data_IF_163166648453
#
_entry.id   IF_163166648453
#
_cell.length_a   1.000
_cell.length_b   1.000
_cell.length_c   1.000
_cell.angle_alpha   90.00
_cell.angle_beta   90.00
_cell.angle_gamma   90.00
#
_symmetry.space_group_name_H-M   'P 1'
#
loop_
_entity.id
_entity.type
_entity.pdbx_description
1 polymer ?
#
# COMPACT_ATOMS: atom_id res chain seq x y z
N UNK A 1 13.70 -15.89 -3.22
CA UNK A 1 12.91 -15.43 -2.31
C UNK A 1 11.63 -15.06 -3.15
N UNK A 2 10.37 -15.30 -2.71
CA UNK A 2 9.26 -14.67 -3.55
C UNK A 2 8.75 -13.77 -2.88
N UNK A 3 8.83 -13.25 -2.12
CA UNK A 3 8.88 -12.05 -1.53
C UNK A 3 9.46 -10.58 -1.96
N UNK A 4 10.29 -11.04 -2.93
CA UNK A 4 11.34 -10.21 -3.87
C UNK A 4 10.60 -10.36 -5.23
N UNK A 5 9.47 -11.10 -5.78
CA UNK A 5 8.87 -11.61 -7.41
C UNK A 5 8.18 -10.27 -7.27
N UNK A 6 8.34 -10.16 -8.69
CA UNK A 6 6.62 -8.66 -9.30
C UNK A 6 5.41 -9.74 -9.35
N UNK A 7 4.65 -8.48 -8.93
CA UNK A 7 2.99 -9.12 -8.99
C UNK A 7 2.74 -10.12 -10.14
N UNK A 8 3.13 -9.81 -10.90
CA UNK A 8 3.14 -10.43 -12.46
C UNK A 8 3.41 -11.88 -12.16
N UNK A 9 4.33 -12.07 -11.89
CA UNK A 9 5.24 -13.27 -11.88
C UNK A 9 4.80 -14.01 -11.13
N UNK A 10 4.03 -13.57 -9.70
CA UNK A 10 3.54 -14.29 -8.72
C UNK A 10 2.26 -15.11 -9.10
N UNK A 11 1.72 -14.22 -9.94
CA UNK A 11 0.22 -14.29 -10.62
C UNK A 11 0.69 -15.84 -11.64
N UNK A 12 1.91 -15.70 -12.43
CA UNK A 12 2.13 -16.78 -13.29
C UNK A 12 2.54 -17.89 -12.18
N UNK A 13 2.83 -18.37 -11.17
CA UNK A 13 3.12 -18.68 -10.29
C UNK A 13 1.83 -19.67 -9.75
N UNK A 14 0.96 -19.01 -9.32
CA UNK A 14 -0.21 -19.30 -8.99
C UNK A 14 -0.88 -20.16 -10.09
N UNK A 15 -0.53 -19.67 -11.41
CA UNK A 15 -2.17 -20.00 -12.35
C UNK A 15 -1.39 -21.65 -12.76
N UNK A 16 0.32 -21.51 -12.87
CA UNK A 16 0.57 -22.60 -13.34
C UNK A 16 0.94 -23.92 -12.24
N UNK A 17 0.89 -23.13 -10.97
CA UNK A 17 1.00 -24.06 -9.68
C UNK A 17 2.38 -24.70 -9.34
N UNK A 18 3.62 -24.29 -10.27
CA UNK A 18 4.89 -23.75 -9.83
C UNK A 18 5.22 -23.57 -8.47
N UNK A 19 6.58 -23.94 -7.55
CA UNK A 19 6.74 -22.86 -6.34
C UNK A 19 5.53 -23.41 -4.93
N UNK A 20 4.88 -24.25 -5.53
CA UNK A 20 3.54 -24.32 -4.66
C UNK A 20 3.82 -24.29 -3.14
N UNK A 21 4.82 -25.10 -2.98
CA UNK A 21 5.27 -25.16 -1.47
C UNK A 21 5.53 -24.04 -0.99
N UNK A 22 6.51 -23.07 -1.41
CA UNK A 22 6.88 -21.75 -0.98
C UNK A 22 5.44 -20.63 -1.34
N UNK A 23 5.04 -21.08 -2.24
CA UNK A 23 3.63 -19.99 -2.18
C UNK A 23 2.55 -20.01 -1.04
N UNK A 24 2.38 -21.51 -0.72
CA UNK A 24 1.65 -21.78 0.62
C UNK A 24 2.40 -21.67 1.98
N UNK A 25 3.67 -21.56 2.10
CA UNK A 25 4.61 -21.37 3.08
C UNK A 25 3.93 -19.60 3.66
N UNK A 26 4.20 -18.88 2.16
CA UNK A 26 3.72 -17.32 2.39
C UNK A 26 2.81 -16.95 2.31
N UNK A 27 1.22 -17.29 1.73
CA UNK A 27 0.04 -17.08 1.97
C UNK A 27 -0.98 -18.14 2.99
N UNK A 28 -0.43 -19.08 3.19
CA UNK A 28 -1.16 -19.95 3.92
C UNK A 28 -1.95 -21.15 2.76
N UNK A 29 -2.31 -22.57 3.54
CA UNK A 29 -2.86 -23.54 2.37
C UNK A 29 -4.34 -22.84 1.59
N UNK A 30 -5.08 -21.89 2.77
CA UNK A 30 -6.40 -21.73 1.88
C UNK A 30 -6.25 -20.58 1.14
N UNK A 31 -5.36 -19.65 1.56
CA UNK A 31 -4.73 -18.26 0.82
C UNK A 31 -4.41 -18.53 -1.25
N UNK A 32 -3.14 -19.91 -0.77
CA UNK A 32 -2.59 -20.64 -1.70
C UNK A 32 -3.98 -20.92 -2.81
N UNK A 33 -4.60 -22.06 -1.89
CA UNK A 33 -5.98 -22.76 -2.74
C UNK A 33 -6.77 -21.77 -3.67
N UNK A 34 -7.19 -20.39 -2.64
CA UNK A 34 -8.26 -19.57 -3.48
C UNK A 34 -7.21 -18.42 -4.19
N UNK A 35 -6.20 -18.61 -4.69
CA UNK A 35 -5.83 -16.91 -5.27
C UNK A 35 -5.29 -18.19 -6.12
N UNK A 36 -4.46 -19.63 -6.06
CA UNK A 36 -4.62 -20.34 -7.30
C UNK A 36 -5.72 -20.53 -8.50
N UNK A 37 -7.11 -21.03 -7.52
CA UNK A 37 -8.15 -21.12 -8.58
C UNK A 37 -8.43 -19.94 -9.44
N UNK A 38 -8.22 -18.54 -8.43
CA UNK A 38 -8.84 -17.18 -9.01
C UNK A 38 -7.82 -16.89 -10.32
N UNK A 39 -6.79 -17.12 -10.10
CA UNK A 39 -5.84 -16.71 -11.07
C UNK A 39 -5.46 -17.80 -12.52
N UNK A 40 -6.56 -19.09 -11.95
CA UNK A 40 -6.33 -19.97 -13.71
C UNK A 40 -7.96 -19.57 -14.42
N UNK A 41 -8.56 -18.95 -13.21
CA UNK A 41 -9.62 -18.36 -13.49
C UNK A 41 -9.70 -16.98 -14.48
N UNK A 42 -9.18 -16.50 -13.83
CA UNK A 42 -8.91 -15.28 -14.64
C UNK A 42 -8.02 -15.39 -16.11
N UNK A 43 -7.20 -15.94 -15.81
CA UNK A 43 -5.99 -16.59 -17.21
C UNK A 43 -7.53 -17.52 -18.80
N UNK A 44 -8.27 -17.88 -17.65
CA UNK A 44 -9.54 -18.51 -18.82
C UNK A 44 -9.95 -16.91 -19.61
N UNK A 45 -10.73 -16.14 -18.90
CA UNK A 45 -11.57 -14.78 -18.83
C UNK A 45 -10.70 -13.81 -19.56
N UNK A 46 -9.14 -13.94 -19.69
CA UNK A 46 -8.46 -12.60 -20.50
C UNK A 46 -8.62 -12.59 -21.58
N UNK A 47 -10.08 -11.17 -21.75
CA UNK A 47 -10.47 -10.84 -22.91
C UNK A 47 -9.78 -9.52 -23.12
N UNK A 48 -8.83 -9.56 -24.69
CA UNK A 48 -8.27 -8.55 -25.04
C UNK A 48 -9.37 -7.36 -25.27
N UNK A 49 -8.90 -6.20 -24.24
CA UNK A 49 -9.23 -4.78 -24.58
C UNK A 49 -10.63 -4.46 -23.42
N UNK A 50 -10.34 -5.23 -22.54
CA UNK A 50 -11.08 -4.87 -21.45
C UNK A 50 -11.03 -3.50 -21.08
N UNK A 51 -11.69 -2.93 -19.78
CA UNK A 51 -11.80 -2.12 -19.29
C UNK A 51 -10.60 -1.54 -18.33
N UNK A 52 -10.01 -0.69 -18.87
CA UNK A 52 -8.70 -0.59 -17.21
C UNK A 52 -9.30 0.01 -16.22
N UNK A 53 -8.91 -0.84 -15.02
CA UNK A 53 -8.88 -0.21 -14.04
C UNK A 53 -7.44 -0.95 -13.08
N UNK A 54 -7.47 0.51 -12.41
CA UNK A 54 -5.96 0.45 -11.40
C UNK A 54 -6.78 0.55 -10.14
N UNK A 55 -5.96 -0.05 -9.47
CA UNK A 55 -5.94 -1.17 -8.08
C UNK A 55 -5.07 -0.71 -7.37
N UNK A 56 -5.31 0.00 -6.35
CA UNK A 56 -4.46 1.23 -5.20
C UNK A 56 -4.80 0.41 -3.84
N UNK A 57 -3.79 -0.02 -2.77
CA UNK A 57 -3.78 -0.29 -1.71
C UNK A 57 -4.10 0.22 -1.36
N UNK A 58 -4.25 0.13 0.18
CA UNK A 58 -4.09 1.14 1.68
C UNK A 58 -2.66 1.10 2.30
N UNK A 59 -2.83 2.08 3.31
CA UNK A 59 -1.50 2.35 3.91
C UNK A 59 -1.11 1.19 4.20
N UNK A 60 0.65 1.38 3.92
CA UNK A 60 1.66 0.00 4.17
C UNK A 60 1.16 -1.07 3.06
N UNK A 61 0.51 -0.70 2.17
CA UNK A 61 0.19 -1.96 1.12
C UNK A 61 1.01 -2.37 -0.05
N UNK A 62 2.05 -1.47 -0.25
CA UNK A 62 3.06 -1.56 -1.14
C UNK A 62 4.67 -2.34 -0.42
N UNK A 63 5.18 -2.96 -0.66
CA UNK A 63 6.33 -3.17 -0.44
C UNK A 63 7.51 -1.77 -1.23
N UNK A 64 8.10 -1.48 0.12
CA UNK A 64 9.31 -0.31 -0.01
C UNK A 64 10.69 -1.21 0.25
N UNK A 65 11.95 -0.59 -0.77
CA UNK A 65 13.13 -0.70 -0.79
C UNK A 65 13.65 0.09 -1.85
N UNK A 66 14.81 -0.79 -2.31
CA UNK A 66 15.67 -0.29 -2.87
C UNK A 66 15.47 -1.07 -4.63
N UNK A 67 15.90 -0.66 -5.55
CA UNK A 67 15.34 -1.74 -6.98
C UNK A 67 16.41 -1.70 -7.40
N UNK A 68 17.31 -3.42 -7.29
CA UNK A 68 18.31 -3.77 -7.58
C UNK A 68 18.52 -3.99 -8.96
N UNK A 69 19.66 -4.01 -9.33
CA UNK A 69 19.94 -4.63 -10.97
C UNK A 69 19.50 -6.15 -11.14
N UNK A 70 19.41 -7.12 -10.59
CA UNK A 70 19.75 -8.32 -10.42
C UNK A 70 18.35 -8.26 -9.13
N UNK A 71 17.81 -8.58 -7.94
CA UNK A 71 17.13 -8.37 -7.20
C UNK A 71 16.63 -7.42 -5.96
N UNK A 72 15.44 -6.66 -6.21
CA UNK A 72 15.17 -6.07 -5.07
C UNK A 72 15.63 -5.90 -4.03
N UNK A 73 15.98 -4.73 -2.98
CA UNK A 73 16.48 -4.76 -1.65
C UNK A 73 15.14 -4.52 -0.97
N UNK A 74 14.56 -5.42 -0.40
CA UNK A 74 13.00 -5.25 0.19
C UNK A 74 13.09 -4.40 1.81
N UNK A 75 12.70 -3.25 2.03
CA UNK A 75 13.00 -3.67 2.98
C UNK A 75 11.63 -3.43 4.58
N UNK A 76 10.53 -2.83 3.20
CA UNK A 76 8.90 -3.20 4.09
C UNK A 76 8.07 -4.48 3.19
N UNK A 77 8.10 -5.46 3.71
CA UNK A 77 7.84 -6.00 4.85
C UNK A 77 9.19 -7.20 4.69
N UNK A 78 10.46 -7.36 4.84
CA UNK A 78 11.26 -7.90 4.83
C UNK A 78 11.53 -8.15 6.39
N UNK A 79 11.53 -9.76 7.07
CA UNK A 79 11.79 -10.35 8.32
C UNK A 79 12.93 -9.92 8.90
N UNK A 80 14.31 -10.50 7.53
CA UNK A 80 15.09 -10.42 7.93
C UNK A 80 15.99 -8.40 8.28
N UNK A 81 15.20 -8.20 7.66
CA UNK A 81 15.54 -6.54 7.73
C UNK A 81 14.58 -5.80 8.60
N UNK A 82 13.62 -5.82 9.15
CA UNK A 82 12.99 -6.01 10.35
C UNK A 82 13.71 -6.06 11.71
N UNK A 83 13.57 -7.46 11.34
CA UNK A 83 15.08 -8.48 12.80
C UNK A 83 16.51 -7.54 12.74
N UNK A 84 16.85 -6.92 11.79
CA UNK A 84 18.08 -6.14 11.77
C UNK A 84 18.15 -4.48 12.17
N UNK A 85 17.10 -4.35 12.18
CA UNK A 85 16.43 -2.92 13.16
C UNK A 85 16.08 -1.53 11.64
N UNK A 86 16.31 -2.39 10.68
CA UNK A 86 16.50 -1.55 9.27
C UNK A 86 15.02 -0.20 8.77
N UNK A 87 14.40 -0.72 9.75
CA UNK A 87 13.16 0.07 9.16
C UNK A 87 13.18 1.24 9.39
N UNK A 88 14.12 1.63 10.59
CA UNK A 88 14.18 3.23 10.30
C UNK A 88 14.90 4.11 9.43
N UNK A 89 15.32 3.23 8.13
CA UNK A 89 15.59 3.33 6.88
C UNK A 89 14.76 4.20 6.37
N UNK A 90 12.97 3.78 6.61
CA UNK A 90 11.81 4.00 6.14
C UNK A 90 11.58 5.49 6.55
N UNK A 91 12.22 6.00 7.31
CA UNK A 91 12.08 7.04 7.66
C UNK A 91 12.02 8.51 6.63
N UNK A 92 11.87 9.45 6.10
CA UNK A 92 11.64 10.45 5.11
C UNK A 92 12.88 11.86 5.85
N UNK A 93 13.84 11.35 6.09
CA UNK A 93 14.76 12.67 5.59
C UNK A 93 15.44 12.63 4.27
N UNK A 94 15.39 14.16 3.72
CA UNK A 94 15.73 14.70 2.14
C UNK A 94 16.80 13.37 1.78
N UNK A 95 16.65 12.98 0.35
CA UNK A 95 17.40 12.29 -0.12
C UNK A 95 17.13 10.27 -0.09
N UNK A 96 15.99 9.90 0.42
CA UNK A 96 15.77 8.42 0.19
C UNK A 96 15.70 8.32 -0.46
N UNK A 97 16.29 7.08 -1.08
CA UNK A 97 15.85 5.97 -2.71
C UNK A 97 15.00 5.21 -2.52
N UNK A 98 14.47 5.13 -1.27
CA UNK A 98 13.57 3.82 -1.40
C UNK A 98 12.43 4.26 -2.45
N UNK A 99 11.78 3.35 -2.98
CA UNK A 99 10.64 3.46 -4.25
C UNK A 99 9.58 1.98 -3.37
N UNK A 100 8.41 2.46 -3.89
CA UNK A 100 7.74 1.23 -4.43
C UNK A 100 8.06 0.16 -5.01
N UNK A 101 8.36 -1.26 -4.92
CA UNK A 101 8.79 -2.42 -5.69
C UNK A 101 7.57 -3.14 -6.16
N UNK A 102 6.36 -2.77 -5.69
CA UNK A 102 5.14 -3.73 -5.48
C UNK A 102 3.84 -3.67 -4.60
N UNK A 103 2.73 -4.42 -4.46
CA UNK A 103 1.71 -4.38 -3.56
C UNK A 103 1.78 -5.94 -2.63
N UNK A 104 1.21 -5.25 -1.53
CA UNK A 104 1.20 -6.70 -0.73
C UNK A 104 0.21 -7.36 -1.32
N UNK A 105 0.62 -8.46 -1.41
CA UNK A 105 0.01 -9.62 -2.22
C UNK A 105 -1.31 -10.11 -2.08
N UNK A 106 -1.53 -10.04 -0.81
CA UNK A 106 -3.04 -10.67 -0.37
C UNK A 106 -4.50 -10.30 -1.04
N UNK A 107 -4.94 -8.96 -0.18
CA UNK A 107 -6.10 -8.49 -0.84
C UNK A 107 -6.01 -7.94 -2.03
N UNK A 108 -4.81 -7.07 -2.33
CA UNK A 108 -4.71 -6.40 -3.61
C UNK A 108 -4.82 -7.39 -5.09
N UNK A 109 -4.43 -8.73 -5.02
CA UNK A 109 -3.75 -10.11 -5.90
C UNK A 109 -5.69 -10.30 -6.41
N UNK A 110 -6.44 -10.54 -4.71
CA UNK A 110 -7.34 -10.91 -5.24
C UNK A 110 -8.45 -10.27 -5.77
N UNK A 111 -8.66 -8.91 -5.40
CA UNK A 111 -9.21 -7.78 -5.69
C UNK A 111 -8.68 -7.86 -7.32
N UNK A 112 -7.42 -7.93 -7.93
CA UNK A 112 -7.47 -7.63 -9.08
C UNK A 112 -7.62 -9.16 -10.17
N UNK A 113 -7.57 -10.24 -9.21
CA UNK A 113 -8.17 -11.33 -10.49
C UNK A 113 -9.73 -11.53 -10.36
N UNK A 114 -10.20 -11.23 -9.14
CA UNK A 114 -11.83 -11.57 -9.17
C UNK A 114 -12.55 -9.66 -10.79
N UNK A 115 -11.58 -8.74 -10.68
CA UNK A 115 -12.09 -7.91 -11.94
C UNK A 115 -11.27 -8.33 -13.26
N UNK A 116 -10.79 -9.27 -13.18
CA UNK A 116 -9.88 -9.99 -14.31
C UNK A 116 -10.94 -10.95 -14.94
N UNK A 117 -11.52 -11.90 -13.99
CA UNK A 117 -12.54 -12.60 -14.44
C UNK A 117 -13.90 -11.77 -14.79
N UNK A 118 -14.12 -10.68 -14.01
CA UNK A 118 -15.42 -10.00 -14.34
C UNK A 118 -15.07 -9.21 -15.57
N UNK A 119 -13.84 -9.38 -16.30
CA UNK A 119 -13.58 -8.44 -17.70
C UNK A 119 -13.04 -7.46 -17.88
N UNK A 120 -12.30 -6.76 -16.75
CA UNK A 120 -11.72 -5.96 -16.54
C UNK A 120 -10.08 -6.28 -16.97
N UNK A 121 -9.39 -5.29 -17.41
CA UNK A 121 -7.85 -4.93 -17.56
C UNK A 121 -7.62 -4.68 -16.28
N UNK A 122 -7.25 -5.32 -14.88
CA UNK A 122 -7.13 -4.97 -14.14
C UNK A 122 -5.58 -4.83 -13.37
N UNK A 123 -5.00 -3.80 -13.24
CA UNK A 123 -3.39 -3.08 -13.16
C UNK A 123 -3.15 -3.07 -11.49
N UNK A 124 -2.40 -3.83 -11.02
CA UNK A 124 -2.11 -3.16 -9.80
C UNK A 124 -0.94 -1.72 -9.97
N UNK A 125 -1.26 -0.84 -9.05
CA UNK A 125 -0.75 0.62 -8.58
C UNK A 125 -0.29 0.70 -7.60
N UNK A 126 0.97 0.08 -7.02
CA UNK A 126 1.71 -0.05 -6.31
C UNK A 126 2.42 2.01 -5.94
N UNK A 127 2.40 2.23 -4.77
CA UNK A 127 3.13 3.03 -4.53
C UNK A 127 3.84 3.84 -3.16
N UNK A 128 4.51 4.73 -3.26
CA UNK A 128 5.37 4.40 -2.01
C UNK A 128 4.20 5.37 -1.06
N UNK A 129 3.98 4.65 -0.04
CA UNK A 129 2.73 5.23 1.04
C UNK A 129 2.94 6.18 2.33
N UNK A 130 4.69 6.16 2.18
CA UNK A 130 5.12 7.16 3.08
C UNK A 130 4.79 9.04 2.56
N UNK A 131 4.61 8.86 1.23
CA UNK A 131 4.64 10.71 0.88
C UNK A 131 3.30 10.91 0.78
N UNK A 132 3.11 12.37 0.83
CA UNK A 132 2.01 12.88 0.52
C UNK A 132 0.71 12.24 -0.69
N UNK A 133 -0.21 12.55 -0.20
CA UNK A 133 -1.07 12.38 -0.49
C UNK A 133 -1.83 12.33 -2.61
N UNK A 134 -1.33 14.17 -2.24
CA UNK A 134 -1.09 15.09 -3.82
C UNK A 134 -0.20 13.76 -4.40
N UNK A 135 1.19 14.14 -4.33
CA UNK A 135 2.42 13.67 -4.70
C UNK A 135 1.90 12.23 -5.26
N UNK A 136 1.29 11.34 -4.64
CA UNK A 136 0.73 10.00 -4.86
C UNK A 136 -0.33 9.66 -6.00
N UNK A 137 -1.14 11.34 -6.06
CA UNK A 137 -2.15 11.28 -6.73
C UNK A 137 -1.55 11.30 -8.06
N UNK A 138 -0.15 12.52 -8.14
CA UNK A 138 0.16 13.13 -9.19
C UNK A 138 0.74 12.27 -10.02
N UNK A 139 1.91 10.95 -9.44
CA UNK A 139 2.35 10.07 -9.96
C UNK A 139 1.57 8.79 -10.41
N UNK A 140 0.37 8.56 -9.94
CA UNK A 140 -0.85 7.50 -10.12
C UNK A 140 -1.30 8.45 -12.10
N UNK A 141 -1.42 9.47 -11.64
CA UNK A 141 -1.85 10.42 -13.47
C UNK A 141 -0.79 10.64 -14.52
N UNK A 142 0.15 10.54 -13.95
CA UNK A 142 1.69 10.47 -15.05
C UNK A 142 1.54 8.92 -15.28
N UNK A 143 1.30 8.07 -14.46
CA UNK A 143 1.08 6.95 -14.84
C UNK A 143 0.15 6.18 -15.66
N UNK A 144 -0.50 6.82 -15.42
CA UNK A 144 -2.17 6.61 -16.52
C UNK A 144 -1.95 7.26 -17.65
N UNK A 145 -1.19 8.38 -18.09
CA UNK A 145 -0.49 8.98 -19.04
C UNK A 145 0.40 8.22 -19.83
N UNK A 146 1.83 7.47 -19.50
CA UNK A 146 2.43 6.75 -19.96
C UNK A 146 1.62 5.58 -19.99
N UNK A 147 0.78 4.95 -19.64
CA UNK A 147 0.50 3.88 -20.17
C UNK A 147 -0.60 3.49 -21.48
N UNK A 148 -0.78 5.34 -22.03
CA UNK A 148 -1.79 5.73 -23.04
C UNK A 148 -3.23 5.46 -22.79
N UNK A 149 -3.70 5.20 -21.26
CA UNK A 149 -4.86 4.62 -21.24
C UNK A 149 -6.63 5.63 -20.92
N UNK A 150 -6.79 5.11 -22.35
CA UNK A 150 -8.00 6.23 -22.03
C UNK A 150 -9.30 6.12 -21.11
N UNK A 151 -9.96 6.71 -20.38
CA UNK A 151 -11.23 6.56 -19.50
C UNK A 151 -11.11 5.28 -18.55
N UNK A 152 -9.83 5.23 -17.84
CA UNK A 152 -9.72 4.70 -16.96
C UNK A 152 -10.49 4.80 -15.55
N UNK A 153 -10.90 3.47 -14.70
CA UNK A 153 -11.30 3.36 -13.79
C UNK A 153 -10.46 3.15 -12.49
N UNK A 154 -10.79 3.93 -11.81
CA UNK A 154 -9.80 3.45 -10.17
C UNK A 154 -10.35 2.76 -9.11
N UNK A 155 -9.81 1.89 -8.68
CA UNK A 155 -10.46 1.02 -7.56
C UNK A 155 -9.18 1.25 -6.50
N UNK A 156 -9.72 1.95 -5.24
CA UNK A 156 -9.11 2.30 -3.81
C UNK A 156 -9.23 1.67 -2.66
N UNK A 157 -8.69 0.93 -1.95
CA UNK A 157 -8.76 0.58 -0.70
C UNK A 157 -8.08 1.47 0.29
N UNK A 158 -8.98 2.05 1.30
CA UNK A 158 -8.54 2.63 2.50
C UNK A 158 -7.78 3.83 1.94
N UNK A 159 -6.24 4.28 2.48
CA UNK A 159 -5.52 5.20 2.05
C UNK A 159 -5.69 5.51 0.30
N UNK A 160 -5.37 4.27 -0.07
CA UNK A 160 -5.56 4.35 -1.66
C UNK A 160 -6.62 4.89 -2.37
N UNK A 161 -7.82 4.73 -1.78
CA UNK A 161 -9.30 5.16 -1.82
C UNK A 161 -9.27 7.17 -2.12
N UNK A 162 -8.27 7.54 -1.06
CA UNK A 162 -8.34 8.85 -1.09
C UNK A 162 -6.64 9.65 -2.02
N UNK A 163 -6.25 8.92 -2.59
CA UNK A 163 -5.66 9.06 -3.45
C UNK A 163 -6.42 9.15 -4.48
N UNK A 164 -7.69 8.07 -4.77
CA UNK A 164 -8.10 8.35 -6.51
C UNK A 164 -9.01 9.50 -5.72
N UNK A 165 -8.87 9.21 -5.10
CA UNK A 165 -10.38 10.44 -4.95
C UNK A 165 -9.39 12.00 -5.55
N UNK A 166 -8.20 12.10 -4.79
CA UNK A 166 -7.23 13.61 -5.35
C UNK A 166 -7.30 13.19 -7.04
N UNK A 167 -6.62 12.17 -7.12
CA UNK A 167 -6.23 12.10 -8.67
C UNK A 167 -7.38 12.47 -9.71
N UNK A 168 -8.78 12.05 -8.86
CA UNK A 168 -10.34 11.90 -9.99
C UNK A 168 -10.08 13.67 -9.74
N UNK A 169 -9.77 14.77 -8.47
CA UNK A 169 -10.13 16.03 -8.47
C UNK A 169 -9.27 16.75 -9.11
N UNK A 170 -7.81 16.24 -9.53
CA UNK A 170 -7.21 16.07 -10.37
C UNK A 170 -7.40 16.35 -11.66
N UNK A 171 -7.95 15.36 -12.10
CA UNK A 171 -7.73 14.90 -13.38
C UNK A 171 -8.96 15.82 -14.48
N UNK A 172 -8.26 16.06 -15.64
CA UNK A 172 -9.10 16.74 -16.43
C UNK A 172 -10.19 16.22 -17.50
N UNK A 173 -11.00 15.05 -16.38
CA UNK A 173 -12.41 14.53 -16.96
C UNK A 173 -11.77 13.38 -18.13
N UNK A 174 -10.51 12.89 -18.04
CA UNK A 174 -9.89 11.63 -18.39
C UNK A 174 -10.58 10.06 -17.73
N UNK A 175 -10.50 10.18 -16.31
CA UNK A 175 -10.97 9.18 -15.51
C UNK A 175 -12.88 9.11 -15.75
N UNK A 176 -12.99 7.86 -15.78
CA UNK A 176 -14.03 7.35 -15.78
C UNK A 176 -15.01 7.18 -14.44
N UNK A 177 -14.39 7.00 -13.60
CA UNK A 177 -14.74 6.12 -12.71
C UNK A 177 -13.93 5.87 -11.44
N UNK A 178 -13.98 6.78 -10.11
CA UNK A 178 -13.53 6.18 -9.44
C UNK A 178 -14.10 4.90 -7.67
N UNK A 179 -13.89 4.18 -7.31
CA UNK A 179 -14.32 3.21 -6.19
C UNK A 179 -13.88 3.53 -5.22
N UNK A 180 -14.17 4.04 -4.10
CA UNK A 180 -13.54 3.95 -2.76
C UNK A 180 -13.93 2.53 -1.69
N UNK A 181 -12.85 2.03 -1.35
CA UNK A 181 -13.45 1.13 -0.46
C UNK A 181 -13.08 1.46 0.91
N UNK A 182 -13.69 1.69 1.74
CA UNK A 182 -13.17 2.08 3.28
C UNK A 182 -11.94 3.26 3.06
N UNK A 183 -12.03 4.19 2.62
CA UNK A 183 -11.79 5.27 2.26
C UNK A 183 -12.08 6.29 3.65
N UNK A 184 -10.77 6.46 4.04
CA UNK A 184 -10.87 7.31 5.50
C UNK A 184 -11.06 9.05 4.72
N UNK A 185 -11.93 9.30 4.14
CA UNK A 185 -12.40 10.68 3.67
C UNK A 185 -12.63 11.98 4.42
N UNK A 186 -12.46 11.60 5.89
CA UNK A 186 -12.32 12.16 7.14
C UNK A 186 -11.08 12.16 8.04
N UNK A 187 -10.29 11.20 7.47
CA UNK A 187 -9.36 11.21 8.09
C UNK A 187 -9.34 9.77 9.26
N UNK A 188 -8.94 9.70 10.60
CA UNK A 188 -8.62 8.07 10.97
C UNK A 188 -7.89 8.19 12.20
N UNK A 189 -8.16 7.00 12.65
CA UNK A 189 -7.52 7.11 14.06
C UNK A 189 -6.20 6.28 14.19
N UNK A 190 -6.40 5.58 13.13
CA UNK A 190 -4.98 4.95 12.61
C UNK A 190 -3.38 5.70 12.69
N UNK A 191 -3.18 6.30 11.79
CA UNK A 191 -2.44 7.22 11.60
C UNK A 191 -1.89 7.58 13.55
N UNK A 192 -3.08 8.54 14.27
CA UNK A 192 -2.85 8.73 15.45
C UNK A 192 -1.71 7.72 16.62
N UNK A 193 -2.91 6.50 16.16
CA UNK A 193 -2.86 5.11 17.10
C UNK A 193 -0.79 4.89 16.56
N UNK A 194 -0.36 5.29 15.40
CA UNK A 194 1.08 4.65 14.90
C UNK A 194 1.70 5.48 15.20
N UNK A 195 1.82 6.99 15.02
CA UNK A 195 2.72 7.84 15.74
C UNK A 195 3.14 7.81 16.96
N UNK A 196 1.80 7.14 17.89
CA UNK A 196 2.14 6.84 19.35
C UNK A 196 2.55 5.34 19.76
N UNK A 197 3.02 4.73 18.72
CA UNK A 197 3.52 3.17 18.74
C UNK A 197 2.66 2.51 19.29
N UNK A 198 1.48 2.51 19.54
CA UNK A 198 0.22 1.53 19.59
C UNK A 198 -0.67 1.29 19.11
N UNK A 199 -0.14 1.65 17.81
CA UNK A 199 -1.17 0.72 16.45
C UNK A 199 -0.39 -0.84 16.06
N UNK A 200 -1.01 -1.80 16.04
CA UNK A 200 -1.35 -3.67 16.51
C UNK A 200 0.07 -3.91 15.17
N UNK A 201 0.04 -2.93 14.13
CA UNK A 201 1.26 -3.16 13.38
C UNK A 201 2.37 -2.92 13.70
N UNK A 202 2.58 -1.58 14.29
CA UNK A 202 4.01 -1.11 14.84
C UNK A 202 4.28 -1.95 16.01
N UNK A 203 3.37 -2.51 16.90
CA UNK A 203 3.70 -3.13 18.10
C UNK A 203 4.38 -4.64 17.62
N UNK A 204 3.62 -5.51 16.56
CA UNK A 204 4.12 -6.57 15.96
C UNK A 204 5.72 -6.34 15.50
N UNK A 205 5.74 -5.14 14.73
CA UNK A 205 7.13 -5.28 14.32
C UNK A 205 8.22 -4.84 15.05
N UNK A 206 8.46 -4.41 16.34
CA UNK A 206 9.00 -3.82 17.01
C UNK A 206 9.03 -4.84 18.26
N UNK A 207 7.98 -5.99 18.22
CA UNK A 207 8.19 -7.28 18.59
C UNK A 207 9.35 -8.25 18.19
N UNK A 208 9.68 -7.43 16.74
CA UNK A 208 10.37 -8.50 15.52
C UNK A 208 11.92 -7.60 15.49
N UNK A 209 11.84 -6.62 15.87
CA UNK A 209 12.73 -5.59 15.56
C UNK A 209 14.05 -5.43 17.13
N UNK A 210 14.95 -6.43 16.80
CA UNK A 210 16.16 -6.29 18.34
C UNK A 210 16.96 -5.13 18.37
N UNK A 211 16.52 -3.75 17.89
CA UNK A 211 17.33 -2.55 18.00
C UNK A 211 16.20 -1.49 18.41
N UNK A 212 14.93 -1.71 18.38
CA UNK A 212 13.97 -0.55 18.41
C UNK A 212 12.89 -0.65 19.21
N UNK A 213 11.68 0.00 19.77
CA UNK A 213 11.08 -0.52 20.59
C UNK A 213 9.74 -0.09 19.82
N UNK A 214 9.02 0.34 20.15
CA UNK A 214 7.14 0.41 19.55
C UNK A 214 7.43 1.97 18.97
N UNK A 215 7.83 2.96 20.62
CA UNK A 215 7.97 4.26 20.49
C UNK A 215 8.98 4.74 19.85
N UNK A 216 10.03 3.82 19.24
CA UNK A 216 11.50 4.15 18.74
C UNK A 216 10.95 4.31 17.76
N UNK A 217 10.56 3.67 16.95
CA UNK A 217 9.56 2.90 15.63
C UNK A 217 8.77 4.46 14.94
N UNK A 218 7.83 4.70 16.16
CA UNK A 218 7.15 5.65 16.05
C UNK A 218 7.76 7.19 15.95
N UNK A 219 8.92 7.05 16.86
CA UNK A 219 9.39 8.47 16.83
C UNK A 219 10.50 8.50 15.61
N UNK A 220 10.96 7.87 14.87
CA UNK A 220 12.04 7.78 14.40
C UNK A 220 11.60 7.60 12.80
N UNK A 221 10.36 6.76 12.78
CA UNK A 221 9.58 6.47 11.47
C UNK A 221 8.29 7.21 11.41
N UNK A 222 7.37 6.69 11.89
CA UNK A 222 6.21 7.42 11.53
C UNK A 222 5.86 8.50 11.79
N UNK A 223 6.18 9.21 12.21
CA UNK A 223 6.00 10.55 12.70
C UNK A 223 6.48 11.37 11.23
N UNK A 224 7.62 10.83 10.63
CA UNK A 224 8.24 11.34 9.57
C UNK A 224 7.66 10.91 8.37
N UNK A 225 6.48 10.65 7.97
CA UNK A 225 5.71 10.13 7.28
C UNK A 225 4.33 11.21 6.93
N UNK A 226 4.88 11.95 5.82
CA UNK A 226 3.41 13.01 5.40
C UNK A 226 1.77 12.44 5.44
N UNK A 227 1.99 11.34 4.75
CA UNK A 227 0.79 10.47 4.61
C UNK A 227 -0.48 10.42 5.93
N UNK A 228 0.95 9.99 6.57
CA UNK A 228 0.08 9.68 7.89
C UNK A 228 -0.60 11.38 8.79
N UNK A 229 0.40 12.11 8.65
CA UNK A 229 -0.25 13.44 9.01
C UNK A 229 -1.79 14.06 8.10
N UNK A 230 -1.58 13.60 6.63
CA UNK A 230 -3.19 14.36 5.73
C UNK A 230 -4.23 13.17 6.00
N UNK A 231 -3.75 11.88 6.74
CA UNK A 231 -4.81 11.20 7.30
C UNK A 231 -5.44 11.08 8.76
N UNK A 232 -5.26 12.18 9.47
CA UNK A 232 -5.13 12.56 11.08
C UNK A 232 -6.80 12.70 10.73
N UNK A 233 -7.43 12.59 11.72
CA UNK A 233 -8.82 12.75 11.81
C UNK A 233 -9.45 14.19 11.85
N UNK A 234 -10.45 14.51 11.09
CA UNK A 234 -11.11 16.17 11.48
C UNK A 234 -11.77 16.25 12.84
N UNK A 235 -11.67 17.61 12.60
CA UNK A 235 -12.01 17.81 13.98
C UNK A 235 -13.63 17.40 14.50
N UNK A 236 -14.60 17.33 13.57
CA UNK A 236 -15.34 16.73 13.72
C UNK A 236 -16.02 15.18 14.32
N UNK A 237 -14.56 14.36 14.37
CA UNK A 237 -14.31 12.85 14.70
C UNK A 237 -13.90 12.89 15.97
N UNK A 238 -13.22 14.16 16.53
CA UNK A 238 -12.48 14.30 17.70
C UNK A 238 -13.20 14.75 18.98
N UNK A 239 -14.46 15.26 18.30
CA UNK A 239 -14.88 16.22 19.63
C UNK A 239 -14.59 17.74 19.32
N UNK A 240 -14.35 18.10 18.61
CA UNK A 240 -13.57 19.58 17.59
C UNK A 240 -11.86 19.49 17.97
N UNK A 241 -11.39 18.52 18.67
CA UNK A 241 -9.93 18.69 18.88
C UNK A 241 -9.32 18.69 17.58
N UNK A 242 -8.13 19.82 17.21
CA UNK A 242 -7.55 19.79 16.00
C UNK A 242 -6.61 19.06 16.13
N UNK A 243 -5.99 17.69 15.50
CA UNK A 243 -4.88 17.25 15.88
C UNK A 243 -3.83 17.49 14.70
N UNK A 244 -4.37 18.41 13.93
CA UNK A 244 -3.27 19.18 13.08
C UNK A 244 -2.35 20.30 13.38
N UNK A 245 -2.78 20.49 14.96
CA UNK A 245 -2.05 21.55 15.84
C UNK A 245 -1.72 20.57 16.72
N UNK A 246 -0.27 20.49 16.87
CA UNK A 246 0.22 19.86 17.92
C UNK A 246 0.49 20.07 19.17
N UNK A 247 -0.37 21.65 19.66
CA UNK A 247 -0.63 21.79 20.84
C UNK A 247 -1.71 20.93 21.25
N UNK A 248 -2.82 20.39 20.77
CA UNK A 248 -3.62 19.87 21.41
C UNK A 248 -3.35 18.93 21.07
N UNK A 249 -2.00 18.29 21.30
CA UNK A 249 -2.13 16.59 21.56
C UNK A 249 -1.14 16.37 22.91
N UNK A 250 -1.92 15.19 24.11
CA UNK A 250 -1.19 15.70 25.37
C UNK A 250 0.29 15.64 25.50
N UNK A 251 1.15 16.25 26.83
CA UNK A 251 2.53 16.43 26.97
C UNK A 251 2.90 15.22 27.33
N UNK A 252 2.57 13.96 27.45
CA UNK A 252 3.08 12.73 27.50
C UNK A 252 2.79 11.72 25.76
N UNK A 253 2.26 12.60 25.36
CA UNK A 253 2.30 11.78 23.68
C UNK A 253 3.06 12.43 23.34
N UNK A 254 3.45 11.22 22.33
CA UNK A 254 4.95 11.49 21.14
C UNK A 254 3.74 12.46 20.28
N UNK A 255 4.32 13.98 20.22
CA UNK A 255 3.76 14.66 19.09
C UNK A 255 4.40 14.62 17.74
N UNK A 256 3.61 14.89 16.90
CA UNK A 256 4.01 14.64 15.51
C UNK A 256 5.02 16.18 14.90
#
# INVERSE_FOLDING_TARGET
>A
PLHRLHDEEVVRLLESGQRREELTGLLGADGYRELSSLAREAAKARHRGGQVVYVLPGLMGSRIGTRGRLLDDVIWLDPIEVAAGHLTRLALPRGSRLAALGVMLLNALKLKLTLQIAGFDARLHAYDWRRSVERLADELLARIESDGVQSPMLVGHSMGGVVARVALAADRGRIARAVQLGAPNSGSFAPVLAMRGVYPTVRKLAALDLRHDAEDLARIVFRTLPSLHELLPDADLTDGANLFDSSEWPDDALRP
#
